data_IF_920402649479
#
_entry.id   IF_920402649479
#
_cell.length_a   1.000
_cell.length_b   1.000
_cell.length_c   1.000
_cell.angle_alpha   90.00
_cell.angle_beta   90.00
_cell.angle_gamma   90.00
#
_symmetry.space_group_name_H-M   'P 1'
#
loop_
_entity.id
_entity.type
_entity.pdbx_description
1 polymer ?
#
# COMPACT_ATOMS: atom_id res chain seq x y z
N UNK A 1 -41.59 58.23 -70.46
CA UNK A 1 -40.83 59.35 -69.37
C UNK A 1 -41.38 58.98 -68.07
N UNK A 2 -39.60 59.05 -67.55
CA UNK A 2 -40.02 58.56 -65.61
C UNK A 2 -39.14 57.81 -65.13
N UNK A 3 -37.94 57.93 -64.48
CA UNK A 3 -37.56 57.20 -63.55
C UNK A 3 -38.05 56.77 -62.70
N UNK A 4 -37.53 55.33 -61.86
CA UNK A 4 -37.90 55.44 -60.67
C UNK A 4 -36.41 54.52 -60.26
N UNK A 5 -35.62 55.26 -59.51
CA UNK A 5 -34.39 54.44 -58.60
C UNK A 5 -34.85 53.66 -57.56
N UNK A 6 -34.88 52.77 -57.47
CA UNK A 6 -34.90 52.00 -55.41
C UNK A 6 -33.62 51.81 -55.35
N UNK A 7 -33.32 52.26 -54.02
CA UNK A 7 -31.95 52.07 -52.94
C UNK A 7 -32.02 50.68 -52.70
N UNK A 8 -31.04 49.92 -52.98
CA UNK A 8 -31.03 48.93 -52.21
C UNK A 8 -30.02 49.03 -50.82
N UNK A 9 -30.90 48.97 -49.68
CA UNK A 9 -30.31 48.86 -48.03
C UNK A 9 -29.76 47.26 -47.99
N UNK A 10 -28.18 47.13 -47.69
CA UNK A 10 -27.44 46.33 -47.46
C UNK A 10 -27.58 46.00 -46.36
N UNK A 11 -28.38 44.64 -45.51
CA UNK A 11 -27.93 44.50 -43.94
C UNK A 11 -27.01 44.19 -43.63
N UNK A 12 -26.46 44.62 -42.78
CA UNK A 12 -25.27 44.50 -42.26
C UNK A 12 -25.65 44.06 -40.53
N UNK A 13 -25.37 42.64 -40.01
CA UNK A 13 -26.19 42.50 -39.11
C UNK A 13 -26.10 40.67 -38.68
N UNK A 14 -24.93 39.99 -38.83
CA UNK A 14 -25.19 38.37 -38.04
C UNK A 14 -23.69 37.71 -37.90
N UNK A 15 -22.49 38.47 -38.07
CA UNK A 15 -21.06 37.95 -37.82
C UNK A 15 -20.60 37.93 -36.29
N UNK A 16 -21.29 38.34 -35.64
CA UNK A 16 -20.62 38.69 -33.69
C UNK A 16 -21.08 37.63 -33.07
N UNK A 17 -22.38 37.11 -33.08
CA UNK A 17 -22.83 36.01 -32.41
C UNK A 17 -22.24 34.61 -32.61
N UNK A 18 -21.82 34.41 -33.66
CA UNK A 18 -21.21 33.12 -33.59
C UNK A 18 -19.57 32.70 -33.11
N UNK A 19 -18.86 33.91 -33.18
CA UNK A 19 -17.74 33.80 -32.62
C UNK A 19 -17.24 33.40 -30.99
N UNK A 20 -18.43 34.23 -30.53
CA UNK A 20 -18.52 33.92 -29.16
C UNK A 20 -19.17 32.44 -28.77
N UNK A 21 -19.82 32.03 -29.28
CA UNK A 21 -20.58 30.74 -28.71
C UNK A 21 -19.30 29.61 -28.53
N UNK A 22 -18.44 29.85 -29.88
CA UNK A 22 -17.36 29.00 -30.13
C UNK A 22 -16.18 28.92 -29.09
N UNK A 23 -15.93 29.94 -28.57
CA UNK A 23 -14.90 30.41 -27.14
C UNK A 23 -15.25 29.53 -26.17
N UNK A 24 -16.78 29.90 -25.86
CA UNK A 24 -16.96 29.46 -24.15
C UNK A 24 -16.79 27.80 -24.65
N UNK A 25 -17.06 26.88 -25.60
CA UNK A 25 -17.42 25.94 -25.90
C UNK A 25 -15.18 24.98 -25.97
N UNK A 26 -14.94 25.78 -26.26
CA UNK A 26 -12.85 25.60 -26.11
C UNK A 26 -12.48 25.66 -24.50
N UNK A 27 -13.44 26.59 -23.41
CA UNK A 27 -12.88 26.74 -21.99
C UNK A 27 -13.48 25.48 -21.66
N UNK A 28 -14.37 24.97 -21.67
CA UNK A 28 -15.22 23.48 -20.97
C UNK A 28 -14.47 22.52 -20.97
N UNK A 29 -13.71 22.29 -22.59
CA UNK A 29 -13.25 20.88 -22.72
C UNK A 29 -11.52 20.94 -22.43
N UNK A 30 -10.84 22.17 -22.10
CA UNK A 30 -9.71 22.49 -20.99
C UNK A 30 -9.40 21.92 -19.80
N UNK A 31 -10.27 22.39 -18.88
CA UNK A 31 -10.71 21.99 -17.50
C UNK A 31 -10.90 20.15 -17.02
N UNK A 32 -11.61 19.56 -18.36
CA UNK A 32 -11.49 18.01 -18.32
C UNK A 32 -10.21 17.28 -18.52
N UNK A 33 -8.88 17.93 -18.70
CA UNK A 33 -8.01 17.04 -19.43
C UNK A 33 -7.17 17.02 -18.09
N UNK A 34 -7.13 17.68 -16.65
CA UNK A 34 -6.41 17.55 -15.88
C UNK A 34 -6.30 17.16 -14.22
N UNK A 35 -7.71 16.04 -14.50
CA UNK A 35 -7.69 15.13 -13.34
C UNK A 35 -7.17 13.92 -13.62
N UNK A 36 -5.76 14.11 -13.20
CA UNK A 36 -4.90 12.71 -12.82
C UNK A 36 -6.04 11.65 -12.50
N UNK A 37 -5.88 10.46 -13.10
CA UNK A 37 -6.66 9.49 -13.06
C UNK A 37 -6.01 9.01 -11.81
N UNK A 38 -6.34 9.13 -10.47
CA UNK A 38 -6.09 8.08 -9.32
C UNK A 38 -6.21 6.94 -10.09
N UNK A 39 -5.33 6.23 -9.05
CA UNK A 39 -5.49 4.72 -8.88
C UNK A 39 -5.89 4.11 -8.17
N UNK A 40 -7.24 3.26 -8.73
CA UNK A 40 -8.48 2.96 -7.40
C UNK A 40 -8.14 1.33 -7.40
N UNK A 41 -7.29 0.79 -7.87
CA UNK A 41 -7.20 -0.55 -7.37
C UNK A 41 -6.12 -0.47 -5.86
N UNK A 42 -6.63 -1.13 -4.88
CA UNK A 42 -5.43 -1.47 -3.55
C UNK A 42 -5.25 -3.15 -3.70
N UNK A 43 -3.94 -3.36 -3.69
CA UNK A 43 -4.14 -4.38 -2.75
C UNK A 43 -3.37 -5.03 -1.68
N UNK A 44 -3.72 -5.71 -0.61
CA UNK A 44 -3.79 -5.36 0.45
C UNK A 44 -2.69 -7.00 0.88
N UNK A 45 -1.20 -7.11 1.06
CA UNK A 45 -0.71 -7.95 1.89
C UNK A 45 -0.33 -8.22 3.12
N UNK A 46 -0.90 -9.42 3.41
CA UNK A 46 -0.30 -9.48 5.39
C UNK A 46 0.55 -9.48 5.90
N UNK A 47 1.29 -9.88 6.71
CA UNK A 47 2.67 -9.77 7.67
C UNK A 47 2.45 -11.52 8.29
N UNK A 48 3.57 -11.37 8.45
CA UNK A 48 3.67 -13.63 9.15
C UNK A 48 3.02 -13.58 10.43
N UNK A 49 2.53 -14.55 10.66
CA UNK A 49 1.77 -14.49 12.16
C UNK A 49 0.71 -14.00 11.78
N UNK A 50 0.15 -13.63 10.50
CA UNK A 50 -1.24 -12.88 10.96
C UNK A 50 -2.08 -13.35 9.51
N UNK A 51 -3.38 -12.69 9.45
CA UNK A 51 -3.99 -13.29 7.95
C UNK A 51 -4.67 -11.93 7.37
N UNK A 52 -5.40 -12.18 6.28
CA UNK A 52 -6.04 -10.69 5.76
C UNK A 52 -7.20 -10.32 6.84
N UNK A 53 -7.53 -10.78 7.62
CA UNK A 53 -8.52 -10.12 8.34
C UNK A 53 -7.92 -9.01 8.92
N UNK A 54 -7.21 -9.01 9.52
CA UNK A 54 -6.15 -7.53 9.86
C UNK A 54 -6.81 -6.30 9.38
N UNK A 55 -7.14 -6.86 8.17
CA UNK A 55 -6.91 -5.50 7.45
C UNK A 55 -8.25 -4.53 7.18
N UNK A 56 -9.31 -5.38 7.80
CA UNK A 56 -10.43 -5.22 7.46
C UNK A 56 -11.11 -3.71 7.89
N UNK A 57 -10.33 -3.21 8.97
CA UNK A 57 -10.42 -1.26 9.44
C UNK A 57 -10.06 -0.64 7.83
N UNK A 58 -9.30 -0.98 7.68
CA UNK A 58 -8.36 0.06 6.17
C UNK A 58 -9.14 -0.78 5.30
N UNK A 59 -9.41 -1.81 4.80
CA UNK A 59 -10.54 -2.36 4.18
C UNK A 59 -12.02 -1.24 3.71
N UNK A 60 -12.65 -1.12 5.16
CA UNK A 60 -13.95 -0.36 4.54
C UNK A 60 -13.73 1.03 4.98
N UNK A 61 -12.68 1.47 5.25
CA UNK A 61 -12.77 3.05 5.01
C UNK A 61 -12.28 2.96 3.17
N UNK A 62 -11.23 2.56 2.99
CA UNK A 62 -11.09 2.53 1.43
C UNK A 62 -12.13 2.30 0.42
N UNK A 63 -12.74 1.22 0.96
CA UNK A 63 -14.06 0.97 0.21
C UNK A 63 -15.13 2.32 -0.06
N UNK A 64 -15.50 2.68 1.09
CA UNK A 64 -15.90 3.70 1.24
C UNK A 64 -16.11 5.25 0.51
N UNK A 65 -14.42 5.04 0.36
CA UNK A 65 -13.51 6.22 -0.37
C UNK A 65 -13.72 5.88 -1.53
N UNK A 66 -14.14 4.96 -2.52
CA UNK A 66 -14.59 4.78 -3.88
C UNK A 66 -13.28 3.56 -4.37
N UNK A 67 -12.54 3.36 -3.69
CA UNK A 67 -11.30 1.93 -4.11
C UNK A 67 -11.99 0.56 -4.16
N UNK A 68 -11.35 -0.24 -5.04
CA UNK A 68 -11.23 -1.37 -5.23
C UNK A 68 -10.68 -1.79 -4.41
N UNK A 69 -10.72 -2.88 -3.41
CA UNK A 69 -9.65 -3.46 -2.49
C UNK A 69 -9.73 -4.89 -2.38
N UNK A 70 -8.23 -5.89 -3.10
CA UNK A 70 -8.22 -6.70 -2.67
C UNK A 70 -7.40 -7.41 -1.24
N UNK A 71 -7.39 -8.12 -1.25
CA UNK A 71 -6.79 -9.18 -0.09
C UNK A 71 -5.94 -10.06 -0.23
N UNK A 72 -4.88 -10.28 -0.12
CA UNK A 72 -4.17 -11.13 -0.55
C UNK A 72 -3.96 -12.02 0.71
N UNK A 73 -4.37 -13.66 0.63
CA UNK A 73 -3.86 -14.71 1.52
C UNK A 73 -2.76 -15.30 1.05
N UNK A 74 -1.56 -15.26 1.85
CA UNK A 74 -0.55 -15.62 1.91
C UNK A 74 -0.54 -17.09 2.68
N UNK A 75 -0.13 -17.98 1.65
CA UNK A 75 0.17 -19.53 2.36
C UNK A 75 1.26 -19.66 3.41
N UNK A 76 2.59 -18.75 3.55
CA UNK A 76 3.10 -18.53 4.40
C UNK A 76 4.16 -19.91 4.67
N UNK A 77 4.30 -20.89 2.98
CA UNK A 77 4.51 -22.27 3.24
C UNK A 77 6.28 -22.23 1.90
N UNK A 78 6.48 -21.10 1.64
CA UNK A 78 7.36 -20.33 1.22
C UNK A 78 7.38 -19.39 0.45
N UNK A 79 8.41 -18.14 0.80
CA UNK A 79 8.56 -17.02 0.37
C UNK A 79 8.41 -16.85 -1.51
N UNK A 80 8.20 -18.01 -1.99
CA UNK A 80 8.55 -18.01 -3.46
C UNK A 80 6.42 -17.97 -3.88
N UNK A 81 5.93 -18.62 -2.71
CA UNK A 81 4.18 -18.88 -3.10
C UNK A 81 3.64 -17.80 -2.35
N UNK A 82 4.30 -16.97 -1.36
CA UNK A 82 3.34 -15.97 -0.97
C UNK A 82 3.59 -14.95 -2.06
N UNK A 83 4.56 -14.50 -2.75
CA UNK A 83 5.06 -14.13 -4.11
C UNK A 83 4.06 -14.35 -5.16
N UNK A 84 3.92 -16.02 -5.56
CA UNK A 84 3.00 -16.16 -6.16
C UNK A 84 1.56 -16.18 -5.87
N UNK A 85 1.20 -15.80 -4.66
CA UNK A 85 -0.17 -15.54 -3.99
C UNK A 85 -0.50 -13.83 -4.39
N UNK A 86 0.32 -13.44 -3.94
CA UNK A 86 0.46 -11.75 -4.73
C UNK A 86 -0.13 -11.15 -5.94
N UNK A 87 1.26 -12.03 -6.92
CA UNK A 87 1.02 -12.04 -8.29
C UNK A 87 -0.75 -12.63 -8.85
N UNK A 88 -1.02 -13.42 -7.89
CA UNK A 88 -2.48 -13.94 -8.61
C UNK A 88 -3.06 -13.18 -8.57
N UNK A 89 -3.06 -12.30 -7.15
CA UNK A 89 -4.31 -11.34 -6.77
C UNK A 89 -4.14 -10.40 -7.68
N UNK A 90 -2.65 -9.49 -8.20
CA UNK A 90 -2.24 -8.45 -9.39
C UNK A 90 -2.95 -8.18 -10.34
N UNK A 91 -2.96 -9.61 -10.93
CA UNK A 91 -3.91 -10.66 -12.53
C UNK A 91 -4.87 -10.56 -12.19
N UNK A 92 -5.51 -10.00 -11.13
CA UNK A 92 -7.37 -9.97 -11.22
C UNK A 92 -7.63 -8.02 -11.34
N UNK A 93 -6.29 -7.69 -11.05
CA UNK A 93 -6.79 -5.93 -11.22
C UNK A 93 -7.25 -5.56 -12.60
N UNK A 94 -8.44 -4.36 -12.74
CA UNK A 94 -8.54 -3.42 -13.85
C UNK A 94 -7.83 -2.44 -13.85
N UNK A 95 -6.34 -3.01 -14.08
CA UNK A 95 -5.93 -1.44 -14.59
C UNK A 95 -4.49 -1.47 -13.42
N UNK A 96 -3.83 -0.09 -13.04
CA UNK A 96 -2.75 0.04 -12.33
C UNK A 96 -3.46 -0.08 -11.18
N UNK A 97 -2.28 -0.60 -9.89
CA UNK A 97 -3.13 -0.89 -8.16
C UNK A 97 -1.91 -0.52 -7.49
N UNK A 98 -2.01 0.30 -6.11
CA UNK A 98 -1.26 0.22 -5.42
C UNK A 98 -1.03 -1.05 -4.53
N UNK A 99 0.00 -1.13 -4.39
CA UNK A 99 0.27 -2.79 -3.22
C UNK A 99 1.05 -2.56 -2.44
N UNK A 100 0.23 -2.63 -1.39
CA UNK A 100 0.65 -2.32 0.67
C UNK A 100 0.99 -3.52 0.79
N UNK A 101 2.23 -3.69 1.60
CA UNK A 101 2.57 -5.04 2.42
C UNK A 101 2.61 -4.29 3.70
N UNK A 102 2.27 -4.80 4.77
CA UNK A 102 2.24 -5.08 6.44
C UNK A 102 4.07 -6.07 6.60
N UNK A 103 4.62 -5.84 7.37
CA UNK A 103 5.56 -6.41 8.37
C UNK A 103 6.34 -7.52 7.00
N UNK A 104 6.26 -8.83 7.34
CA UNK A 104 6.90 -9.76 6.29
C UNK A 104 6.55 -9.01 4.95
N UNK A 105 5.07 -9.04 4.50
CA UNK A 105 4.57 -8.47 3.71
C UNK A 105 5.01 -7.75 2.86
N UNK A 106 5.97 -6.94 3.34
CA UNK A 106 6.82 -5.65 3.05
C UNK A 106 8.10 -6.50 1.88
N UNK A 107 8.61 -7.51 1.92
CA UNK A 107 9.51 -8.16 1.53
C UNK A 107 8.54 -8.74 0.48
N UNK A 108 7.81 -9.09 0.37
CA UNK A 108 6.76 -9.79 -0.55
C UNK A 108 6.61 -8.61 -1.49
N UNK A 109 5.49 -7.78 -1.10
CA UNK A 109 5.69 -6.49 -2.07
C UNK A 109 7.03 -6.10 -2.68
N UNK A 110 8.02 -6.00 -2.54
CA UNK A 110 9.75 -6.32 -2.89
C UNK A 110 9.34 -6.26 -3.97
N UNK A 111 9.43 -7.76 -4.02
CA UNK A 111 9.71 -8.91 -5.10
C UNK A 111 8.31 -8.87 -6.05
N UNK A 112 7.47 -8.95 -5.23
CA UNK A 112 6.24 -9.37 -6.49
C UNK A 112 5.57 -7.63 -7.00
N UNK A 113 5.71 -6.29 -6.64
CA UNK A 113 6.20 -4.82 -6.77
C UNK A 113 6.66 -4.89 -8.30
N UNK A 114 7.46 -5.72 -8.64
CA UNK A 114 7.93 -5.34 -10.24
C UNK A 114 7.18 -5.51 -10.94
N UNK A 115 5.86 -6.39 -10.59
CA UNK A 115 4.72 -6.08 -11.78
C UNK A 115 4.68 -5.02 -12.75
N UNK A 116 4.13 -4.87 -14.08
CA UNK A 116 3.63 -3.61 -14.72
C UNK A 116 2.37 -2.82 -14.09
N UNK A 117 1.25 -3.75 -13.80
CA UNK A 117 0.36 -3.44 -12.87
C UNK A 117 0.61 -2.56 -11.77
N UNK A 118 1.65 -2.40 -11.35
CA UNK A 118 1.90 -1.95 -9.89
C UNK A 118 2.61 -0.75 -10.00
N UNK A 119 1.71 0.45 -9.70
CA UNK A 119 1.93 2.07 -10.13
C UNK A 119 2.69 2.35 -8.48
N UNK A 120 2.57 1.56 -7.52
CA UNK A 120 3.18 2.25 -6.30
C UNK A 120 3.38 1.39 -5.13
N UNK A 121 4.21 1.29 -4.15
CA UNK A 121 4.47 0.46 -3.05
C UNK A 121 3.85 1.17 -1.63
N UNK A 122 3.33 0.93 -0.50
CA UNK A 122 3.27 1.17 0.47
C UNK A 122 3.79 0.40 1.71
N UNK A 123 4.45 0.56 2.08
CA UNK A 123 5.24 -0.25 3.63
C UNK A 123 4.22 0.50 5.03
N UNK A 124 3.70 -0.39 5.76
CA UNK A 124 2.83 -0.55 6.78
C UNK A 124 3.99 -1.25 7.95
N UNK A 125 4.68 -0.52 8.41
CA UNK A 125 5.33 -1.32 9.66
C UNK A 125 6.03 -2.57 9.31
N UNK A 126 7.09 -2.53 7.85
CA UNK A 126 7.29 -2.88 6.95
C UNK A 126 8.90 -3.08 6.86
N UNK A 127 9.31 -4.82 6.27
CA UNK A 127 10.42 -4.73 5.90
C UNK A 127 10.70 -4.27 4.43
N UNK A 128 11.75 -3.67 4.22
CA UNK A 128 11.77 -3.45 2.63
C UNK A 128 13.65 -3.87 2.35
N UNK A 129 13.91 -5.04 2.23
CA UNK A 129 15.08 -5.54 2.17
C UNK A 129 15.78 -5.03 0.16
N UNK A 130 17.10 -4.87 -0.13
CA UNK A 130 17.27 -4.62 -1.48
C UNK A 130 17.68 -5.83 -2.32
N UNK A 131 18.18 -5.80 -3.37
CA UNK A 131 18.95 -7.37 -3.75
C UNK A 131 19.73 -7.50 -3.44
N UNK A 132 19.67 -9.02 -2.96
CA UNK A 132 20.52 -9.97 -2.03
C UNK A 132 20.44 -9.43 -0.48
N UNK A 133 19.47 -8.78 -0.44
CA UNK A 133 18.97 -8.99 1.00
C UNK A 133 18.07 -9.43 1.65
N UNK A 134 18.00 -9.86 2.92
CA UNK A 134 16.92 -10.58 3.57
C UNK A 134 16.05 -9.77 4.74
N UNK A 135 15.30 -10.17 5.16
CA UNK A 135 14.83 -9.42 6.65
C UNK A 135 15.52 -10.45 7.97
N UNK A 136 16.22 -11.10 7.91
CA UNK A 136 16.59 -12.00 8.93
C UNK A 136 17.93 -11.19 9.41
N UNK A 137 18.58 -11.31 8.18
CA UNK A 137 20.22 -10.10 8.41
C UNK A 137 19.99 -8.78 8.68
N UNK A 138 18.69 -8.19 8.25
CA UNK A 138 18.71 -6.72 8.00
C UNK A 138 18.15 -6.92 9.59
N UNK A 139 17.29 -7.36 9.92
CA UNK A 139 16.82 -7.68 11.78
C UNK A 139 17.85 -7.83 12.82
N UNK A 140 19.17 -8.01 12.22
CA UNK A 140 20.32 -8.65 12.78
C UNK A 140 21.49 -7.31 13.35
N UNK A 141 20.96 -6.16 12.30
CA UNK A 141 21.80 -4.72 12.81
C UNK A 141 20.56 -3.94 13.11
N UNK A 142 19.41 -4.43 13.13
CA UNK A 142 18.50 -3.39 14.30
C UNK A 142 17.59 -3.98 14.98
N UNK A 143 18.10 -4.81 15.94
CA UNK A 143 17.65 -5.79 16.77
C UNK A 143 16.17 -5.40 17.15
N UNK A 144 15.46 -5.99 17.64
CA UNK A 144 13.54 -5.78 18.05
C UNK A 144 13.99 -6.35 19.02
N UNK A 145 12.62 -5.69 20.25
CA UNK A 145 12.41 -6.63 21.08
C UNK A 145 12.00 -8.11 21.08
N UNK A 146 11.14 -8.09 20.05
CA UNK A 146 10.80 -9.29 19.73
C UNK A 146 12.08 -10.23 19.35
N UNK A 147 12.99 -10.14 18.58
CA UNK A 147 13.87 -10.50 18.15
C UNK A 147 15.09 -11.23 19.02
N UNK A 148 14.65 -10.22 20.47
CA UNK A 148 15.52 -10.43 21.53
C UNK A 148 14.96 -11.84 22.71
N UNK A 149 13.68 -11.88 22.05
CA UNK A 149 12.23 -12.49 23.50
C UNK A 149 12.42 -13.90 23.07
N UNK A 150 11.86 -14.78 23.76
CA UNK A 150 11.51 -16.02 23.99
C UNK A 150 10.03 -16.29 22.75
N UNK A 151 9.15 -15.39 22.35
CA UNK A 151 8.09 -15.25 21.96
C UNK A 151 7.73 -16.12 20.64
N UNK A 152 8.96 -16.31 20.20
CA UNK A 152 8.73 -16.70 18.67
C UNK A 152 9.44 -18.53 19.21
N UNK A 153 8.20 -18.99 18.00
CA UNK A 153 8.13 -20.24 18.82
C UNK A 153 8.08 -21.21 17.24
N UNK A 154 8.60 -22.82 17.99
CA UNK A 154 9.09 -23.09 16.40
C UNK A 154 7.69 -24.79 16.29
N UNK A 155 7.35 -24.99 15.62
CA UNK A 155 6.64 -26.40 15.23
C UNK A 155 8.15 -27.33 14.78
N UNK A 156 7.91 -28.81 14.72
CA UNK A 156 8.75 -29.62 14.65
C UNK A 156 9.20 -29.82 13.26
N UNK A 157 8.24 -29.42 11.93
CA UNK A 157 8.29 -29.63 10.85
C UNK A 157 8.52 -27.83 10.34
N UNK A 158 9.52 -27.12 10.86
CA UNK A 158 10.13 -25.81 11.03
C UNK A 158 9.32 -23.92 10.74
N UNK A 159 7.77 -24.26 11.17
CA UNK A 159 7.39 -23.28 10.77
C UNK A 159 7.17 -22.51 12.08
N UNK A 160 6.96 -20.90 12.55
CA UNK A 160 7.08 -20.50 13.37
C UNK A 160 6.09 -19.85 14.21
N UNK A 161 5.76 -19.30 14.74
CA UNK A 161 4.38 -18.75 15.41
C UNK A 161 4.71 -17.65 16.63
N UNK A 162 4.06 -16.92 17.11
CA UNK A 162 3.86 -15.79 18.24
C UNK A 162 3.36 -17.03 19.49
N UNK A 163 4.08 -16.65 20.74
CA UNK A 163 3.11 -17.77 21.71
C UNK A 163 2.22 -16.10 21.78
N UNK A 164 1.20 -17.12 21.79
CA UNK A 164 -0.72 -16.59 22.42
C UNK A 164 -0.34 -15.90 23.31
N UNK A 165 0.40 -16.40 24.37
CA UNK A 165 0.56 -15.38 26.05
C UNK A 165 1.35 -14.03 25.70
N UNK A 166 2.59 -13.81 24.57
CA UNK A 166 2.77 -13.10 24.55
C UNK A 166 2.82 -12.25 23.29
N UNK A 167 1.76 -12.64 22.24
CA UNK A 167 1.73 -12.14 21.21
C UNK A 167 1.06 -10.30 21.34
N UNK A 168 -0.04 -10.36 22.33
CA UNK A 168 -0.05 -9.07 22.40
C UNK A 168 1.38 -7.87 22.72
N UNK A 169 2.32 -8.39 23.66
CA UNK A 169 3.22 -7.64 24.24
C UNK A 169 3.89 -7.07 23.03
N UNK A 170 4.68 -8.24 22.13
CA UNK A 170 5.43 -7.81 20.55
C UNK A 170 4.44 -7.35 19.58
N UNK A 171 3.17 -7.95 19.64
CA UNK A 171 2.57 -7.38 18.30
C UNK A 171 1.63 -6.34 18.07
N UNK A 172 0.50 -6.42 19.14
CA UNK A 172 -0.71 -5.62 18.84
C UNK A 172 -0.52 -5.16 20.68
N UNK A 173 0.36 -4.70 21.26
CA UNK A 173 0.54 -3.88 22.29
C UNK A 173 -0.55 -2.53 22.94
N UNK A 174 -0.93 -1.82 21.34
CA UNK A 174 -1.90 -0.48 21.64
C UNK A 174 -3.64 -1.45 21.34
N UNK A 175 -3.36 -2.65 21.13
CA UNK A 175 -5.23 -3.21 21.10
C UNK A 175 -5.65 -3.76 22.02
N UNK A 176 -7.09 -3.78 22.42
CA UNK A 176 -7.69 -4.42 23.34
C UNK A 176 -7.14 -5.79 23.67
N UNK A 177 -7.39 -6.48 24.82
CA UNK A 177 -6.93 -7.63 25.05
C UNK A 177 -8.04 -8.37 24.41
N UNK A 178 -8.79 -8.74 24.20
CA UNK A 178 -10.07 -9.66 23.31
C UNK A 178 -9.25 -9.10 21.65
N UNK A 179 -8.91 -7.87 21.06
CA UNK A 179 -8.83 -8.11 20.44
C UNK A 179 -7.43 -8.72 20.03
N UNK A 180 -6.66 -8.89 20.58
CA UNK A 180 -5.04 -9.12 20.88
C UNK A 180 -5.43 -10.76 20.85
N UNK A 181 -6.07 -11.45 21.85
CA UNK A 181 -6.64 -12.78 21.67
C UNK A 181 -7.15 -13.24 20.38
N UNK A 182 -7.59 -12.45 19.89
CA UNK A 182 -8.25 -13.21 18.50
C UNK A 182 -7.06 -13.13 17.67
N UNK A 183 -6.41 -12.43 16.98
CA UNK A 183 -4.99 -12.18 16.31
C UNK A 183 -4.38 -13.10 16.61
N UNK A 184 -4.08 -13.72 17.82
CA UNK A 184 -3.09 -14.22 18.31
C UNK A 184 -3.69 -15.60 18.22
N UNK A 185 -4.64 -16.08 17.97
CA UNK A 185 -5.16 -17.65 17.57
C UNK A 185 -6.00 -17.25 16.39
N UNK A 186 -5.85 -16.66 15.17
CA UNK A 186 -5.94 -16.60 13.75
C UNK A 186 -4.87 -16.78 13.22
N UNK A 187 -3.47 -16.96 13.80
CA UNK A 187 -2.05 -16.66 12.87
C UNK A 187 -1.97 -17.76 11.84
N UNK A 188 -1.47 -17.12 10.77
CA UNK A 188 -0.90 -18.10 10.01
C UNK A 188 0.28 -18.36 10.23
N UNK A 189 0.71 -19.91 10.19
CA UNK A 189 2.34 -20.39 10.57
C UNK A 189 3.41 -19.92 9.34
N UNK A 190 4.54 -18.76 9.77
CA UNK A 190 4.96 -18.60 8.90
C UNK A 190 6.34 -19.98 8.82
N UNK A 191 6.63 -20.23 7.70
CA UNK A 191 8.29 -21.33 7.79
C UNK A 191 9.25 -20.44 7.61
N UNK A 192 9.98 -20.62 9.23
CA UNK A 192 11.19 -20.39 9.41
C UNK A 192 12.55 -19.59 7.97
N UNK A 193 12.31 -20.51 7.01
CA UNK A 193 13.21 -19.85 6.16
C UNK A 193 12.65 -18.73 5.26
N UNK A 194 11.42 -18.45 5.47
CA UNK A 194 10.93 -17.32 4.30
C UNK A 194 11.49 -16.11 4.87
N UNK A 195 11.97 -15.52 5.93
CA UNK A 195 12.68 -14.30 6.88
C UNK A 195 14.05 -14.76 6.03
N UNK A 196 14.66 -15.57 5.54
CA UNK A 196 16.18 -15.49 4.83
C UNK A 196 15.83 -15.73 3.16
N UNK A 197 14.52 -15.43 2.88
CA UNK A 197 14.79 -15.79 1.30
C UNK A 197 15.40 -14.16 0.77
N UNK A 198 16.11 -14.17 0.18
CA UNK A 198 16.71 -12.90 -0.53
C UNK A 198 15.97 -12.52 -1.82
N UNK A 199 16.12 -11.04 -1.35
CA UNK A 199 15.28 -10.77 -2.85
C UNK A 199 16.07 -10.20 -4.29
N UNK A 200 15.16 -10.81 -5.24
CA UNK A 200 15.85 -10.57 -6.50
C UNK A 200 15.97 -9.27 -7.42
N UNK A 201 14.88 -8.44 -6.91
CA UNK A 201 14.47 -7.57 -8.09
C UNK A 201 13.62 -6.11 -7.00
N UNK A 202 14.39 -6.13 -6.16
CA UNK A 202 13.74 -4.88 -5.68
C UNK A 202 12.85 -3.94 -5.89
N UNK A 203 11.64 -3.82 -6.15
CA UNK A 203 10.38 -2.87 -6.61
C UNK A 203 10.52 -1.10 -6.74
N UNK A 204 11.12 -1.08 -5.03
CA UNK A 204 11.04 0.27 -4.99
C UNK A 204 12.67 0.74 -5.23
N UNK A 205 13.04 0.32 -5.78
CA UNK A 205 14.22 1.19 -6.83
C UNK A 205 13.55 1.66 -8.11
N UNK A 206 12.99 1.41 -8.76
CA UNK A 206 12.34 1.66 -9.74
C UNK A 206 10.80 1.92 -10.01
N UNK A 207 9.77 1.85 -8.67
CA UNK A 207 8.94 2.38 -8.01
C UNK A 207 8.41 3.47 -6.54
N UNK A 208 7.64 4.78 -7.44
CA UNK A 208 7.53 5.53 -6.08
C UNK A 208 6.93 4.68 -4.58
N UNK A 209 7.34 5.20 -3.59
CA UNK A 209 7.20 4.48 -2.52
C UNK A 209 6.79 5.20 -0.84
N UNK A 210 6.23 4.57 -0.58
CA UNK A 210 5.80 5.10 0.74
C UNK A 210 5.69 4.05 2.24
N UNK A 211 6.19 5.06 2.91
CA UNK A 211 6.28 4.35 4.65
C UNK A 211 5.40 4.56 5.63
N UNK A 212 5.08 3.89 6.38
CA UNK A 212 4.34 3.94 7.68
C UNK A 212 5.39 3.57 8.73
N UNK A 213 5.95 4.14 9.89
CA UNK A 213 6.77 3.51 11.06
C UNK A 213 5.86 3.77 12.11
N UNK A 214 6.05 2.23 12.34
CA UNK A 214 5.14 2.33 13.86
C UNK A 214 6.24 2.78 15.05
N UNK A 215 5.76 3.74 16.04
CA UNK A 215 7.00 4.27 16.65
C UNK A 215 7.44 3.51 17.83
N UNK A 216 6.19 2.68 18.65
CA UNK A 216 6.38 1.59 19.19
C UNK A 216 6.00 0.07 19.03
N UNK A 217 6.68 0.02 17.59
CA UNK A 217 6.80 -1.44 17.19
C UNK A 217 7.79 -2.47 17.68
N UNK A 218 7.63 -3.09 18.47
CA UNK A 218 8.58 -4.02 19.44
C UNK A 218 8.70 -5.45 18.33
N UNK A 219 8.13 -5.98 17.42
CA UNK A 219 8.19 -6.61 16.28
C UNK A 219 9.64 -6.04 15.60
N UNK A 220 9.23 -5.10 14.74
CA UNK A 220 10.49 -4.63 14.03
C UNK A 220 10.95 -3.45 14.99
N UNK A 221 12.46 -3.37 14.54
CA UNK A 221 12.59 -1.74 15.19
C UNK A 221 12.32 -0.87 14.12
N UNK A 222 11.83 0.24 14.78
CA UNK A 222 11.51 1.34 14.63
C UNK A 222 12.59 2.17 13.84
N UNK A 223 13.77 2.24 14.09
CA UNK A 223 14.85 2.47 13.38
C UNK A 223 15.14 1.77 12.13
N UNK A 224 15.09 0.45 11.59
CA UNK A 224 14.89 -0.30 10.87
C UNK A 224 14.05 0.42 9.72
N UNK A 225 12.95 0.58 10.27
CA UNK A 225 11.85 1.12 9.09
C UNK A 225 12.52 2.63 8.83
N UNK A 226 12.76 3.28 9.41
CA UNK A 226 13.12 5.05 9.11
C UNK A 226 14.59 4.37 8.04
N UNK A 227 15.18 3.36 8.25
CA UNK A 227 16.30 3.17 7.39
C UNK A 227 15.95 2.50 6.13
N UNK A 228 15.08 1.84 6.21
CA UNK A 228 14.85 1.37 4.93
C UNK A 228 14.17 2.73 3.83
N UNK A 229 13.03 3.55 4.62
CA UNK A 229 12.05 5.08 4.17
C UNK A 229 13.56 5.82 3.71
N UNK A 230 14.84 6.19 4.36
CA UNK A 230 15.78 6.94 3.99
C UNK A 230 16.70 6.27 3.08
N UNK A 231 16.86 5.05 3.09
CA UNK A 231 17.61 4.75 1.94
C UNK A 231 16.86 4.39 0.60
N UNK A 232 15.28 4.10 0.62
CA UNK A 232 14.76 4.15 -0.53
C UNK A 232 14.26 5.28 -1.07
N UNK A 233 14.36 6.59 -0.52
CA UNK A 233 13.90 7.79 -0.36
C UNK A 233 12.24 7.86 -0.03
N UNK A 234 11.71 7.06 0.45
CA UNK A 234 9.95 6.67 0.36
C UNK A 234 9.29 8.13 1.09
N UNK A 235 8.19 8.28 0.55
CA UNK A 235 7.63 9.11 1.71
C UNK A 235 7.36 8.48 2.89
N UNK A 236 7.59 9.09 3.82
CA UNK A 236 7.80 8.66 5.40
C UNK A 236 6.45 9.16 6.60
N UNK A 237 6.10 8.46 7.17
CA UNK A 237 5.02 8.91 8.34
C UNK A 237 5.25 7.78 8.93
N UNK A 238 5.11 8.87 10.53
CA UNK A 238 5.22 8.00 11.65
C UNK A 238 4.17 8.21 12.21
N UNK A 239 3.52 7.13 12.76
CA UNK A 239 2.72 7.45 14.13
C UNK A 239 2.93 6.89 15.07
N UNK A 240 2.46 7.93 15.95
CA UNK A 240 3.04 8.00 17.23
C UNK A 240 2.48 6.98 18.58
N UNK A 241 2.99 6.32 19.09
CA UNK A 241 2.80 5.35 20.38
C UNK A 241 2.03 4.15 19.71
N UNK A 242 1.61 3.86 18.31
CA UNK A 242 1.23 2.54 17.22
C UNK A 242 2.28 1.23 17.39
N UNK A 243 1.76 0.45 18.12
CA UNK A 243 2.41 -0.79 18.12
C UNK A 243 2.62 -1.52 16.40
N UNK A 244 3.31 -2.74 16.44
CA UNK A 244 3.85 -3.36 14.86
C UNK A 244 2.49 -3.72 14.66
N UNK A 245 0.83 -4.07 15.07
CA UNK A 245 -0.60 -4.14 14.42
C UNK A 245 -1.05 -2.73 14.26
N UNK A 246 -0.45 -1.98 13.31
CA UNK A 246 -0.48 -0.35 13.26
C UNK A 246 -2.14 -0.43 12.10
N UNK A 247 -1.88 -0.93 11.23
CA UNK A 247 -2.77 -1.28 10.34
C UNK A 247 -4.59 -1.51 11.25
N UNK A 248 -4.60 -2.39 12.10
CA UNK A 248 -5.44 -2.81 13.11
C UNK A 248 -5.49 -1.50 13.69
N UNK A 249 -4.89 -1.14 14.67
CA UNK A 249 -5.25 0.03 15.59
C UNK A 249 -5.42 1.57 15.39
N UNK A 250 -4.75 1.65 14.23
CA UNK A 250 -4.45 3.09 13.52
C UNK A 250 -5.11 2.91 12.25
N UNK A 251 -6.36 2.51 11.69
CA UNK A 251 -7.08 2.34 10.37
C UNK A 251 -6.91 3.56 9.69
N UNK A 252 -7.25 4.48 10.05
CA UNK A 252 -7.32 5.85 9.28
C UNK A 252 -5.82 5.88 8.90
N UNK A 253 -5.31 6.71 10.02
CA UNK A 253 -3.68 6.69 9.22
C UNK A 253 -3.14 5.87 8.28
N UNK A 254 -3.09 4.86 7.98
CA UNK A 254 -2.58 3.60 6.89
C UNK A 254 -3.54 4.16 5.58
N UNK A 255 -5.11 4.36 5.74
CA UNK A 255 -5.82 4.55 4.71
C UNK A 255 -5.50 5.97 3.64
N UNK A 256 -5.26 6.91 4.95
CA UNK A 256 -4.53 7.92 4.03
C UNK A 256 -3.12 7.65 3.97
N UNK A 257 -2.53 7.19 4.40
CA UNK A 257 -1.43 6.90 3.86
C UNK A 257 -1.63 6.32 2.31
N UNK A 258 -2.08 5.07 2.10
CA UNK A 258 -2.28 4.26 0.75
C UNK A 258 -3.48 5.23 -0.13
N UNK A 259 -3.96 6.07 0.67
CA UNK A 259 -4.89 7.20 -0.85
C UNK A 259 -4.03 8.23 -0.96
N UNK A 260 -2.93 8.61 -0.28
CA UNK A 260 -1.90 9.98 -0.88
C UNK A 260 -1.24 8.96 -1.94
N UNK A 261 -0.82 7.34 -1.71
CA UNK A 261 -0.06 7.37 -2.42
C UNK A 261 -0.82 6.67 -3.44
N UNK A 262 -2.02 6.83 -3.62
CA UNK A 262 -2.99 6.09 -5.06
C UNK A 262 -3.51 7.62 -6.06
N UNK A 263 -2.74 8.66 -5.21
CA UNK A 263 -3.32 9.86 -5.71
C UNK A 263 -1.81 10.48 -6.75
N UNK A 264 -0.20 10.40 -6.19
CA UNK A 264 0.79 10.45 -6.99
C UNK A 264 1.64 9.50 -7.27
N UNK A 265 0.92 7.75 -6.98
CA UNK A 265 1.82 6.73 -7.96
C UNK A 265 1.78 7.17 -9.41
N UNK A 266 2.44 7.04 -10.07
CA UNK A 266 2.56 7.80 -11.82
C UNK A 266 3.43 6.22 -12.15
#
# INVERSE_FOLDING_TARGET
MSNSLKAMRVARGTSQSLCIALLLLTCCTLSAQNEHARVRNIVLVHGAWADGSGWKGVYDILVKDGFNVSIVQEPETSFQEDVAATKRVLALQDGQCILVGHSYGGAVITEAGTDPSVAGLVYIAAHMPDAGENEADDGKRFPSDLSQSTAIKKTADGFTYLDPAQFREYFAADLSAEQASFMARSQVLNLADNFKAAITAPAWRTKPSWMLVATKDRAINPDLERWYAERAKSHKVEVSGASHAVYVSRPKEVAALIEEAASHAR
#
